data_IF_758578358260
#
_entry.id   IF_758578358260
#
_cell.length_a   1.000
_cell.length_b   1.000
_cell.length_c   1.000
_cell.angle_alpha   90.00
_cell.angle_beta   90.00
_cell.angle_gamma   90.00
#
_symmetry.space_group_name_H-M   'P 1'
#
loop_
_entity.id
_entity.type
_entity.pdbx_description
1 polymer ?
#
# COMPACT_ATOMS: atom_id res chain seq x y z
N UNK A 1 -40.15 -35.64 -31.18
CA UNK A 1 -38.59 -34.97 -31.71
C UNK A 1 -38.93 -34.16 -31.66
N UNK A 2 -39.36 -33.40 -32.93
CA UNK A 2 -39.33 -31.79 -32.62
C UNK A 2 -39.65 -31.26 -31.64
N UNK A 3 -40.32 -31.73 -30.76
CA UNK A 3 -40.98 -30.93 -29.18
C UNK A 3 -40.16 -31.37 -28.14
N UNK A 4 -38.95 -32.24 -28.33
CA UNK A 4 -37.90 -32.23 -27.44
C UNK A 4 -36.84 -31.32 -27.82
N UNK A 5 -36.70 -31.39 -28.87
CA UNK A 5 -35.46 -30.54 -29.76
C UNK A 5 -35.85 -28.90 -28.88
N UNK A 6 -36.96 -28.35 -29.18
CA UNK A 6 -37.22 -26.85 -28.64
C UNK A 6 -37.04 -26.91 -27.17
N UNK A 7 -37.66 -28.08 -26.56
CA UNK A 7 -37.37 -27.94 -24.68
C UNK A 7 -35.60 -27.79 -24.53
N UNK A 8 -35.20 -28.81 -25.13
CA UNK A 8 -33.68 -28.90 -24.81
C UNK A 8 -32.45 -27.31 -25.45
N UNK A 9 -33.34 -26.57 -26.69
CA UNK A 9 -32.49 -25.47 -26.78
C UNK A 9 -33.26 -24.50 -25.95
N UNK A 10 -34.51 -24.13 -26.02
CA UNK A 10 -34.88 -23.41 -24.44
C UNK A 10 -34.30 -23.74 -23.12
N UNK A 11 -33.39 -24.97 -22.19
CA UNK A 11 -32.73 -24.91 -21.68
C UNK A 11 -31.20 -24.68 -21.77
N UNK A 12 -30.70 -24.72 -23.30
CA UNK A 12 -29.75 -24.00 -24.04
C UNK A 12 -29.27 -22.41 -23.15
N UNK A 13 -30.71 -22.09 -24.00
CA UNK A 13 -30.55 -20.34 -23.96
C UNK A 13 -30.65 -19.86 -22.90
N UNK A 14 -31.17 -20.36 -21.66
CA UNK A 14 -31.50 -20.85 -20.23
C UNK A 14 -29.96 -20.48 -19.21
N UNK A 15 -29.14 -20.39 -20.35
CA UNK A 15 -28.07 -20.40 -19.62
C UNK A 15 -27.69 -20.97 -18.46
N UNK A 16 -27.84 -22.00 -18.61
CA UNK A 16 -27.53 -23.35 -17.08
C UNK A 16 -26.30 -23.09 -16.35
N UNK A 17 -26.41 -22.36 -15.07
CA UNK A 17 -25.20 -22.22 -14.68
C UNK A 17 -25.03 -23.18 -13.47
N UNK A 18 -24.00 -23.67 -13.76
CA UNK A 18 -23.50 -25.51 -12.61
C UNK A 18 -21.96 -25.01 -12.26
N UNK A 19 -22.03 -24.69 -10.84
CA UNK A 19 -20.68 -24.55 -10.20
C UNK A 19 -19.76 -23.51 -10.22
N UNK A 20 -19.69 -22.84 -9.13
CA UNK A 20 -18.22 -21.90 -8.86
C UNK A 20 -16.98 -22.74 -9.29
N UNK A 21 -15.95 -22.00 -10.53
CA UNK A 21 -15.00 -22.82 -10.00
C UNK A 21 -14.17 -21.46 -9.83
N UNK A 22 -13.77 -22.39 -8.73
CA UNK A 22 -12.68 -21.11 -8.03
C UNK A 22 -11.33 -21.64 -8.42
N UNK A 23 -10.93 -20.06 -9.33
CA UNK A 23 -9.63 -20.14 -9.84
C UNK A 23 -8.64 -19.75 -8.66
N UNK A 24 -7.51 -19.99 -8.43
CA UNK A 24 -6.70 -19.32 -7.34
C UNK A 24 -5.71 -18.00 -7.99
N UNK A 25 -5.97 -16.87 -7.79
CA UNK A 25 -5.73 -15.87 -8.61
C UNK A 25 -4.19 -15.99 -7.85
N UNK A 26 -3.44 -15.47 -8.70
CA UNK A 26 -1.75 -15.47 -7.55
C UNK A 26 -1.63 -13.96 -7.73
N UNK A 27 -1.91 -13.43 -6.77
CA UNK A 27 -1.79 -11.81 -6.43
C UNK A 27 -0.57 -11.99 -6.12
N UNK A 28 0.76 -11.24 -6.76
CA UNK A 28 1.71 -11.12 -6.27
C UNK A 28 1.70 -9.88 -5.55
N UNK A 29 3.06 -9.45 -5.04
CA UNK A 29 2.45 -7.78 -4.17
C UNK A 29 2.78 -7.76 -2.41
N UNK A 30 2.83 -6.77 -2.29
CA UNK A 30 2.90 -6.53 -1.07
C UNK A 30 2.02 -5.29 -0.46
N UNK A 31 1.45 -5.13 0.72
CA UNK A 31 0.52 -3.97 1.11
C UNK A 31 2.01 -3.09 2.16
N UNK A 32 1.96 -1.59 1.13
CA UNK A 32 2.83 -0.87 1.84
C UNK A 32 2.25 0.45 2.18
N UNK A 33 2.72 0.61 3.60
CA UNK A 33 2.42 2.03 4.43
C UNK A 33 3.71 2.74 4.44
N UNK A 34 3.28 4.19 3.79
CA UNK A 34 4.62 5.20 3.80
C UNK A 34 4.18 5.93 5.21
N UNK A 35 4.59 6.14 6.17
CA UNK A 35 4.72 6.82 7.60
C UNK A 35 5.88 8.13 7.55
N UNK A 36 4.76 9.21 7.14
CA UNK A 36 6.25 10.19 7.00
C UNK A 36 5.55 11.21 7.86
N UNK A 37 6.71 11.45 8.33
CA UNK A 37 7.19 12.44 9.78
C UNK A 37 6.88 14.15 8.93
N UNK A 38 6.11 15.18 9.23
CA UNK A 38 5.60 16.49 8.34
C UNK A 38 5.65 17.32 9.76
N UNK A 39 6.35 16.84 10.60
CA UNK A 39 7.07 18.11 11.37
C UNK A 39 8.17 19.11 11.25
N UNK A 40 7.89 20.44 11.98
CA UNK A 40 8.82 21.96 11.58
C UNK A 40 9.88 21.33 11.15
N UNK A 41 10.49 20.46 11.96
CA UNK A 41 12.21 19.91 11.87
C UNK A 41 12.41 19.28 10.50
N UNK A 42 11.43 19.15 9.94
CA UNK A 42 11.25 18.09 8.72
C UNK A 42 11.67 19.87 7.45
N UNK A 43 11.82 20.66 7.95
CA UNK A 43 11.86 21.85 7.01
C UNK A 43 13.59 22.02 6.95
N UNK A 44 14.29 21.36 7.81
CA UNK A 44 15.51 21.54 7.45
C UNK A 44 16.07 21.04 6.03
N UNK A 45 17.61 22.23 6.13
CA UNK A 45 18.24 21.84 4.77
C UNK A 45 19.42 21.46 4.70
N UNK A 46 20.04 20.23 5.82
CA UNK A 46 20.87 19.72 5.75
C UNK A 46 20.97 18.61 4.86
N UNK A 47 20.00 18.27 4.76
CA UNK A 47 19.59 17.61 2.85
C UNK A 47 19.00 18.18 2.07
N UNK A 48 19.32 17.79 1.11
CA UNK A 48 18.76 19.24 0.01
C UNK A 48 17.65 18.87 -1.26
N UNK A 49 16.40 19.47 -1.53
CA UNK A 49 16.26 21.04 -1.39
C UNK A 49 16.39 21.08 0.75
N UNK A 50 14.71 20.54 1.08
CA UNK A 50 14.93 20.00 2.60
C UNK A 50 14.34 18.61 3.13
N UNK A 51 14.57 17.99 4.13
CA UNK A 51 14.41 17.00 4.15
C UNK A 51 12.76 16.37 3.77
N UNK A 52 12.44 17.29 4.03
CA UNK A 52 10.38 17.02 3.35
C UNK A 52 10.56 16.52 2.09
N UNK A 53 11.16 18.01 1.33
CA UNK A 53 10.76 17.37 -0.02
C UNK A 53 11.95 16.47 -0.62
N UNK A 54 13.19 15.89 0.27
CA UNK A 54 13.81 14.72 -0.60
C UNK A 54 13.16 13.67 0.28
N UNK A 55 12.51 13.29 0.84
CA UNK A 55 11.47 12.47 1.81
C UNK A 55 10.58 12.42 0.10
N UNK A 56 9.76 13.30 -0.32
CA UNK A 56 8.40 13.29 -1.37
C UNK A 56 9.53 12.40 -2.88
N UNK A 57 10.76 12.85 -2.83
CA UNK A 57 11.55 12.62 -3.98
C UNK A 57 12.04 11.29 -4.00
N UNK A 58 12.10 10.59 -2.20
CA UNK A 58 12.54 9.35 -2.48
C UNK A 58 11.35 8.57 -2.75
N UNK A 59 10.31 8.59 -1.97
CA UNK A 59 9.17 8.15 -2.00
C UNK A 59 8.21 7.53 -3.36
N UNK A 60 8.66 8.77 -4.12
CA UNK A 60 8.03 8.87 -5.97
C UNK A 60 9.27 8.18 -6.60
N UNK A 61 10.22 8.12 -6.03
CA UNK A 61 11.41 6.96 -7.00
C UNK A 61 10.64 5.56 -6.27
N UNK A 62 10.48 5.27 -5.04
CA UNK A 62 10.03 4.05 -4.76
C UNK A 62 8.71 3.89 -5.41
N UNK A 63 7.70 4.53 -5.36
CA UNK A 63 6.01 4.19 -6.34
C UNK A 63 6.92 3.52 -7.89
N UNK A 64 7.15 4.58 -8.72
CA UNK A 64 7.58 4.47 -9.86
C UNK A 64 8.49 3.14 -10.13
N UNK A 65 8.95 2.45 -9.20
CA UNK A 65 9.31 0.92 -8.97
C UNK A 65 8.41 0.04 -8.88
N UNK A 66 7.18 0.19 -8.21
CA UNK A 66 6.27 -1.08 -7.79
C UNK A 66 5.33 -1.55 -8.58
N UNK A 67 4.79 -2.60 -9.31
CA UNK A 67 4.19 -3.61 -9.92
C UNK A 67 3.28 -4.57 -8.73
N UNK A 68 2.26 -4.08 -8.99
CA UNK A 68 1.29 -5.02 -8.27
C UNK A 68 0.96 -4.56 -6.65
N UNK A 69 1.65 -3.91 -6.29
CA UNK A 69 1.24 -3.60 -4.74
C UNK A 69 0.29 -2.72 -4.90
N UNK A 70 0.12 -2.58 -3.42
CA UNK A 70 -0.62 -1.50 -2.68
C UNK A 70 -0.22 -0.38 -1.67
N UNK A 71 -0.26 0.73 -2.06
CA UNK A 71 0.14 1.61 -1.66
C UNK A 71 -0.89 2.30 -0.43
N UNK A 72 -0.48 2.81 0.75
CA UNK A 72 -0.98 4.03 1.11
C UNK A 72 -0.24 5.08 2.60
N UNK A 73 -0.45 5.57 2.86
CA UNK A 73 0.03 7.38 3.14
C UNK A 73 -0.27 7.44 4.70
N UNK A 74 0.15 7.21 5.71
CA UNK A 74 0.34 8.22 6.75
C UNK A 74 1.45 9.29 7.09
N UNK A 75 0.40 10.54 7.54
CA UNK A 75 1.48 11.91 7.87
C UNK A 75 1.21 11.73 9.23
N UNK A 76 2.04 12.13 10.23
CA UNK A 76 2.19 12.60 11.49
C UNK A 76 3.42 13.50 12.00
N UNK A 77 2.57 14.24 13.12
CA UNK A 77 3.84 15.08 13.99
C UNK A 77 3.57 15.18 15.25
N UNK A 78 2.49 15.99 15.61
CA UNK A 78 2.12 15.85 17.34
C UNK A 78 0.49 15.31 17.07
N UNK A 79 0.50 14.97 16.46
CA UNK A 79 -0.92 13.99 15.72
C UNK A 79 -0.50 13.19 14.41
N UNK A 80 -1.46 12.27 13.81
CA UNK A 80 -0.87 11.75 13.10
C UNK A 80 -2.65 11.37 12.21
N UNK A 81 -2.74 11.12 11.19
CA UNK A 81 -3.95 10.36 10.63
C UNK A 81 -3.65 9.49 9.23
N UNK A 82 -4.59 8.87 8.79
CA UNK A 82 -4.36 8.44 7.45
C UNK A 82 -4.41 8.92 6.22
N UNK A 83 -3.54 9.13 5.47
CA UNK A 83 -3.71 10.49 4.33
C UNK A 83 -3.94 9.72 3.18
N UNK A 84 -3.76 8.78 2.86
CA UNK A 84 -4.20 8.00 1.75
C UNK A 84 -4.27 6.61 2.36
N UNK A 85 -6.06 6.11 1.99
CA UNK A 85 -5.91 4.42 2.18
C UNK A 85 -5.15 3.58 1.37
N UNK A 86 -5.06 2.70 1.67
CA UNK A 86 -4.36 1.29 0.43
C UNK A 86 -5.19 1.31 -0.80
N UNK A 87 -4.38 1.34 -1.88
CA UNK A 87 -4.78 1.76 -3.80
C UNK A 87 -3.61 1.36 -4.27
N UNK A 88 -3.77 0.94 -5.42
CA UNK A 88 -3.20 0.56 -6.48
C UNK A 88 -2.78 1.70 -7.68
N UNK A 89 -3.59 2.69 -7.08
CA UNK A 89 -3.73 4.05 -8.10
C UNK A 89 -1.91 4.46 -7.85
N UNK A 90 -1.01 4.19 -8.09
CA UNK A 90 0.30 5.09 -7.91
C UNK A 90 0.36 6.80 -8.53
N UNK A 91 -0.27 6.76 -9.73
CA UNK A 91 -0.85 8.79 -10.18
C UNK A 91 -1.36 9.24 -9.09
N UNK A 92 -2.23 8.53 -8.15
CA UNK A 92 -3.19 9.52 -7.56
C UNK A 92 -1.85 9.32 -6.07
N UNK A 93 -1.24 8.59 -5.84
CA UNK A 93 -0.59 8.45 -4.53
C UNK A 93 0.80 9.45 -4.80
N UNK A 94 1.19 9.90 -6.23
CA UNK A 94 2.38 11.12 -6.14
C UNK A 94 1.53 12.35 -6.61
N UNK A 95 0.21 12.17 -6.40
CA UNK A 95 -0.26 13.37 -6.11
C UNK A 95 -0.27 13.99 -5.11
N UNK A 96 -1.03 12.94 -4.07
CA UNK A 96 -0.85 13.00 -2.84
C UNK A 96 0.73 13.87 -2.02
N UNK A 97 1.37 12.67 -2.95
CA UNK A 97 3.12 12.59 -2.20
C UNK A 97 3.51 14.33 -2.68
N UNK A 98 2.74 14.81 -3.64
CA UNK A 98 3.63 15.99 -3.99
C UNK A 98 2.71 17.18 -2.99
N UNK A 99 1.86 16.76 -2.47
CA UNK A 99 0.71 17.84 -1.65
C UNK A 99 0.99 17.39 0.19
N UNK A 100 1.99 16.64 -0.20
CA UNK A 100 2.80 17.17 1.65
C UNK A 100 3.32 18.16 2.06
N UNK A 101 2.99 18.37 3.41
CA UNK A 101 3.82 20.12 3.79
C UNK A 101 3.60 19.79 5.52
N UNK A 102 4.54 20.67 5.69
CA UNK A 102 4.75 20.18 7.22
C UNK A 102 3.68 21.14 8.41
N UNK A 103 3.01 22.46 7.24
CA UNK A 103 2.00 22.86 8.14
C UNK A 103 0.61 21.86 7.61
N UNK A 104 0.44 20.59 7.80
CA UNK A 104 -0.61 19.77 7.23
C UNK A 104 -0.99 19.74 8.71
N UNK A 105 -0.35 19.69 9.89
CA UNK A 105 -0.74 19.24 11.28
C UNK A 105 0.25 20.59 12.23
N UNK A 106 -1.33 20.98 12.74
CA UNK A 106 -1.03 22.28 13.28
C UNK A 106 -0.45 21.64 14.91
N UNK A 107 -0.78 20.20 15.41
CA UNK A 107 0.07 20.22 16.69
C UNK A 107 1.81 20.17 16.41
N UNK A 108 2.03 20.41 17.74
CA UNK A 108 3.76 20.17 17.57
C UNK A 108 4.11 19.16 18.33
N UNK A 109 5.21 18.65 17.72
CA UNK A 109 5.95 17.21 18.31
C UNK A 109 5.65 16.22 17.58
N UNK A 110 6.29 15.20 17.61
CA UNK A 110 6.45 14.19 17.11
C UNK A 110 6.32 12.61 17.43
N UNK A 111 5.00 12.07 17.00
CA UNK A 111 4.49 10.97 18.18
C UNK A 111 4.59 9.73 17.00
N UNK A 112 5.53 9.26 17.28
CA UNK A 112 6.00 7.78 16.30
C UNK A 112 5.20 6.91 16.77
N UNK A 113 5.17 7.01 18.06
CA UNK A 113 4.65 5.47 18.58
C UNK A 113 2.60 5.10 17.71
N UNK A 114 1.87 6.24 17.54
CA UNK A 114 0.95 6.81 17.50
C UNK A 114 0.73 7.04 16.17
N UNK A 115 2.18 6.86 15.46
CA UNK A 115 2.28 7.10 13.68
C UNK A 115 1.98 5.40 13.31
N UNK A 116 2.86 4.74 13.99
CA UNK A 116 3.06 3.17 14.27
C UNK A 116 1.88 2.02 13.82
N UNK A 117 1.09 2.60 14.97
CA UNK A 117 -0.34 1.88 15.78
C UNK A 117 -1.14 2.89 14.40
N UNK A 118 -1.53 3.83 13.70
CA UNK A 118 -2.34 4.16 12.88
C UNK A 118 -1.60 3.59 11.40
N UNK A 119 -0.47 3.09 10.82
CA UNK A 119 -0.32 2.89 10.11
C UNK A 119 -0.13 0.84 10.08
N UNK A 120 -0.24 0.35 10.87
CA UNK A 120 -1.08 -0.80 11.49
C UNK A 120 -2.73 -1.03 11.16
N UNK A 121 -3.27 -0.09 11.57
CA UNK A 121 -4.82 0.33 11.32
C UNK A 121 -5.18 0.47 9.66
N UNK A 122 -4.32 1.03 9.06
CA UNK A 122 -4.67 1.22 7.76
C UNK A 122 -4.41 0.00 6.83
N UNK A 123 -3.92 -1.12 7.57
CA UNK A 123 -3.94 -2.36 6.73
C UNK A 123 -5.06 -2.93 6.84
N UNK A 124 -5.74 -3.81 5.80
CA UNK A 124 -6.90 -4.82 5.93
C UNK A 124 -6.47 -5.98 6.55
N UNK A 125 -7.28 -6.35 7.92
CA UNK A 125 -6.88 -7.33 8.94
C UNK A 125 -6.42 -9.06 8.18
N UNK A 126 -7.65 -9.21 7.26
CA UNK A 126 -7.32 -10.27 6.18
C UNK A 126 -6.84 -10.52 5.12
N UNK A 127 -5.85 -9.34 4.72
CA UNK A 127 -5.23 -9.33 3.80
C UNK A 127 -3.79 -10.46 3.99
N UNK A 128 -4.00 -11.28 3.14
CA UNK A 128 -2.37 -12.23 2.48
C UNK A 128 -1.33 -11.65 2.20
N UNK A 129 -1.63 -10.93 1.84
CA UNK A 129 -0.39 -9.90 1.46
C UNK A 129 0.70 -9.69 2.79
N UNK A 130 2.00 -9.58 2.14
CA UNK A 130 3.06 -9.11 3.40
C UNK A 130 2.75 -8.08 3.37
N UNK A 131 2.97 -7.03 4.84
CA UNK A 131 2.62 -5.75 5.23
C UNK A 131 4.24 -5.01 5.88
N UNK A 132 4.28 -3.75 4.92
CA UNK A 132 5.58 -2.77 5.02
C UNK A 132 5.40 -1.76 5.47
N UNK A 133 6.07 -1.19 6.53
CA UNK A 133 6.05 0.13 7.13
C UNK A 133 7.16 0.70 6.80
N UNK A 134 7.27 1.93 5.78
CA UNK A 134 8.34 2.36 6.10
C UNK A 134 7.86 3.90 6.70
N UNK A 135 8.77 4.23 7.67
CA UNK A 135 8.88 5.36 8.69
C UNK A 135 10.23 6.18 8.16
N UNK A 136 9.34 7.45 7.79
CA UNK A 136 10.21 8.66 7.52
C UNK A 136 10.30 9.30 8.65
N UNK A 137 11.65 9.66 9.09
CA UNK A 137 11.83 10.80 9.94
C UNK A 137 13.06 11.24 10.92
N UNK A 138 12.97 12.10 11.10
CA UNK A 138 14.58 12.38 11.83
C UNK A 138 14.73 11.64 13.06
N UNK A 139 13.92 11.49 13.68
CA UNK A 139 13.88 11.05 15.24
C UNK A 139 13.69 12.02 16.23
N UNK A 140 13.48 12.60 16.10
CA UNK A 140 12.99 14.05 17.47
C UNK A 140 11.87 13.72 17.97
N UNK A 141 11.85 12.20 18.81
CA UNK A 141 10.73 12.10 19.36
C UNK A 141 10.88 12.56 20.84
N UNK A 142 9.70 12.98 21.37
CA UNK A 142 10.09 13.67 22.92
C UNK A 142 9.06 12.58 23.82
N UNK A 143 8.88 11.50 23.04
CA UNK A 143 8.00 10.37 23.90
C UNK A 143 8.61 9.23 24.48
N UNK A 144 9.27 8.88 25.55
CA UNK A 144 9.90 8.22 26.42
C UNK A 144 9.15 6.78 25.86
N UNK A 145 7.52 7.05 25.72
CA UNK A 145 6.95 5.61 25.42
C UNK A 145 6.74 5.22 24.11
N UNK A 146 7.40 5.43 23.20
CA UNK A 146 7.62 5.49 21.66
C UNK A 146 8.03 3.72 21.28
N UNK A 147 8.63 3.92 21.74
CA UNK A 147 9.68 2.31 21.79
C UNK A 147 8.62 1.26 22.67
N UNK A 148 8.10 1.25 23.41
CA UNK A 148 7.37 -0.16 24.14
C UNK A 148 5.59 0.28 23.32
N UNK A 149 5.37 1.34 22.41
CA UNK A 149 3.91 1.23 21.98
C UNK A 149 4.49 0.57 20.88
N UNK A 150 5.40 0.95 20.27
CA UNK A 150 5.62 0.03 18.62
C UNK A 150 5.73 -1.66 18.80
N UNK A 151 6.76 -1.67 20.47
CA UNK A 151 6.92 -3.20 20.23
C UNK A 151 5.98 -3.97 20.64
N UNK A 152 4.80 -3.32 21.60
CA UNK A 152 3.11 -3.89 22.01
C UNK A 152 2.48 -4.22 20.55
N UNK A 153 2.38 -2.67 19.85
CA UNK A 153 1.65 -2.97 18.29
C UNK A 153 1.64 -3.32 17.22
N UNK A 154 3.15 -3.63 17.08
CA UNK A 154 3.43 -4.46 15.63
C UNK A 154 3.24 -6.89 15.74
N UNK A 155 2.42 -6.79 15.10
CA UNK A 155 2.48 -8.09 14.66
C UNK A 155 3.23 -8.76 14.47
N UNK A 156 3.35 -10.32 14.40
CA UNK A 156 4.46 -10.64 13.75
C UNK A 156 4.95 -10.77 12.09
N UNK A 157 3.50 -10.84 11.25
CA UNK A 157 3.64 -10.22 9.78
C UNK A 157 3.84 -8.81 9.42
N UNK A 158 4.33 -8.18 10.15
CA UNK A 158 4.40 -6.64 9.89
C UNK A 158 5.64 -6.29 9.91
N UNK A 159 6.61 -5.92 8.98
CA UNK A 159 8.15 -5.28 8.89
C UNK A 159 7.83 -4.19 8.57
N UNK A 160 8.55 -3.43 9.54
CA UNK A 160 9.13 -1.61 9.81
C UNK A 160 10.13 -1.53 9.21
N UNK A 161 10.40 -0.95 8.21
CA UNK A 161 11.46 -0.23 7.62
C UNK A 161 12.11 1.27 8.09
N UNK A 162 12.78 1.72 8.92
CA UNK A 162 13.02 3.11 9.28
C UNK A 162 14.03 3.77 8.18
N UNK A 163 13.60 5.21 7.98
CA UNK A 163 14.60 5.54 7.21
C UNK A 163 14.64 7.14 7.79
N UNK A 164 15.68 7.47 8.19
CA UNK A 164 16.50 8.72 8.96
C UNK A 164 16.52 9.54 7.91
N UNK A 165 16.28 10.83 8.08
CA UNK A 165 16.34 11.94 7.55
C UNK A 165 16.79 13.06 8.06
N UNK A 166 18.46 13.12 7.74
CA UNK A 166 19.25 14.69 8.22
C UNK A 166 20.29 14.30 8.46
N UNK A 167 21.24 14.59 9.06
CA UNK A 167 23.00 14.85 9.52
C UNK A 167 22.40 14.94 11.14
N UNK A 168 23.85 14.02 11.42
CA UNK A 168 24.15 14.06 12.97
C UNK A 168 24.79 15.53 14.03
N UNK A 169 24.98 16.27 12.48
CA UNK A 169 25.81 17.80 13.00
C UNK A 169 24.09 18.72 13.10
N UNK A 170 23.28 18.07 12.49
CA UNK A 170 21.97 19.00 13.00
C UNK A 170 22.16 20.33 12.04
N UNK A 171 20.88 20.60 11.60
CA UNK A 171 20.79 22.23 11.12
C UNK A 171 19.30 23.14 11.39
N UNK A 172 19.53 24.41 11.37
CA UNK A 172 18.28 25.12 11.78
C UNK A 172 17.18 25.05 11.11
N UNK A 173 16.19 25.18 11.79
CA UNK A 173 14.83 25.22 10.93
C UNK A 173 14.60 26.36 10.05
N UNK A 174 14.03 26.59 9.32
CA UNK A 174 13.68 27.56 8.48
C UNK A 174 12.19 27.94 8.87
N UNK A 175 11.90 29.11 9.06
CA UNK A 175 10.39 29.10 9.32
C UNK A 175 10.07 30.01 7.76
N UNK A 176 8.92 29.18 6.97
CA UNK A 176 8.51 28.69 6.53
C UNK A 176 7.20 29.87 5.86
N UNK A 177 6.50 30.77 6.89
CA UNK A 177 5.74 31.74 6.93
C UNK A 177 6.84 32.64 6.57
N UNK A 178 8.16 33.11 6.76
CA UNK A 178 8.86 34.23 7.20
C UNK A 178 10.41 33.61 6.44
N UNK A 179 10.32 34.41 4.78
CA UNK A 179 11.84 34.33 4.36
C UNK A 179 12.74 34.41 4.73
N UNK A 180 14.09 33.82 5.21
CA UNK A 180 15.07 34.25 5.71
C UNK A 180 15.41 34.28 7.30
N UNK A 181 13.87 33.75 7.97
CA UNK A 181 14.02 33.64 9.25
C UNK A 181 14.04 32.19 9.79
N UNK A 182 14.71 31.76 10.80
CA UNK A 182 14.55 30.53 11.49
C UNK A 182 13.57 30.18 12.59
N UNK A 183 13.58 28.86 12.89
CA UNK A 183 12.39 29.21 14.00
C UNK A 183 13.17 29.11 14.87
N UNK A 184 12.63 30.05 16.42
CA UNK A 184 12.97 29.68 17.69
C UNK A 184 12.24 29.01 18.78
N UNK A 185 12.76 28.57 19.92
CA UNK A 185 12.20 28.42 21.15
C UNK A 185 11.74 29.71 21.65
N UNK A 186 10.97 28.95 22.97
CA UNK A 186 10.43 30.10 24.23
C UNK A 186 10.92 31.12 24.60
N UNK A 187 12.19 30.88 25.02
CA UNK A 187 13.50 31.44 25.11
C UNK A 187 14.28 32.85 24.15
N UNK A 188 13.68 32.34 22.99
CA UNK A 188 14.20 33.27 21.99
C UNK A 188 15.32 32.63 21.12
N UNK A 189 15.76 31.71 21.87
CA UNK A 189 16.91 30.99 21.13
C UNK A 189 16.71 29.92 19.89
N UNK A 190 17.79 29.62 19.16
CA UNK A 190 17.26 29.37 17.31
C UNK A 190 17.29 27.82 17.83
N UNK A 191 16.36 27.19 17.16
CA UNK A 191 16.05 26.19 17.01
C UNK A 191 16.81 25.39 16.21
N UNK A 192 17.63 24.11 16.62
CA UNK A 192 18.57 23.17 15.70
C UNK A 192 17.85 21.72 15.83
N UNK A 193 17.92 20.98 14.74
CA UNK A 193 17.50 19.97 14.97
C UNK A 193 18.48 18.60 14.67
N UNK A 194 18.57 17.57 14.88
CA UNK A 194 19.41 16.60 14.49
C UNK A 194 19.15 15.27 14.03
N UNK A 195 19.41 14.38 13.34
CA UNK A 195 19.22 13.01 13.07
C UNK A 195 19.50 12.57 14.85
N UNK A 196 18.55 11.73 15.27
CA UNK A 196 18.46 11.05 16.01
C UNK A 196 18.86 9.13 15.64
N UNK A 197 19.97 8.85 14.89
CA UNK A 197 19.94 7.56 14.26
C UNK A 197 20.37 6.52 15.35
N UNK A 198 20.49 6.68 16.60
CA UNK A 198 20.45 5.66 17.79
C UNK A 198 18.98 5.33 18.02
N UNK A 199 18.08 6.20 18.13
CA UNK A 199 16.68 5.98 18.02
C UNK A 199 15.82 6.00 17.28
N UNK A 200 16.12 5.65 16.14
CA UNK A 200 15.87 4.85 14.52
C UNK A 200 16.17 3.67 14.08
N UNK A 201 17.36 3.47 14.75
CA UNK A 201 17.95 2.09 14.88
C UNK A 201 17.77 1.15 15.72
N UNK A 202 17.25 1.78 16.64
CA UNK A 202 16.65 0.87 18.14
C UNK A 202 15.21 0.36 17.56
N UNK A 203 14.35 1.41 16.88
CA UNK A 203 13.14 1.35 16.48
C UNK A 203 12.98 0.03 14.73
N UNK A 204 13.85 0.35 14.14
CA UNK A 204 14.18 -1.13 13.15
C UNK A 204 14.07 -2.13 13.91
N UNK A 205 14.60 -2.40 14.51
CA UNK A 205 15.00 -3.50 15.30
C UNK A 205 13.57 -4.25 15.59
N UNK A 206 12.95 -3.03 16.65
CA UNK A 206 11.50 -3.58 16.85
C UNK A 206 10.79 -4.19 15.66
N UNK A 207 10.96 -2.98 14.64
CA UNK A 207 10.39 -3.28 13.60
C UNK A 207 10.92 -4.53 12.68
N UNK A 208 11.79 -5.68 13.29
CA UNK A 208 12.27 -6.65 12.37
C UNK A 208 12.67 -6.09 11.19
N UNK A 209 13.22 -4.83 10.73
CA UNK A 209 13.17 -4.31 9.44
C UNK A 209 14.99 -3.68 9.48
N UNK A 210 15.30 -3.18 8.52
CA UNK A 210 16.79 -2.31 8.40
C UNK A 210 16.33 -0.61 9.02
N UNK A 211 17.59 -0.13 8.90
CA UNK A 211 17.72 1.17 9.67
C UNK A 211 18.31 1.61 7.99
N UNK A 212 17.62 2.54 7.39
CA UNK A 212 18.17 3.13 6.27
C UNK A 212 18.78 5.26 6.87
N UNK A 213 19.45 5.41 5.68
CA UNK A 213 19.70 7.04 5.76
C UNK A 213 19.89 7.71 4.64
N UNK A 214 18.92 8.55 4.38
CA UNK A 214 19.18 9.35 3.36
C UNK A 214 20.24 10.16 4.06
N UNK A 215 21.22 9.97 2.87
CA UNK A 215 22.02 11.51 2.68
C UNK A 215 22.26 12.27 1.42
N UNK A 216 22.63 13.66 1.15
CA UNK A 216 22.06 14.28 0.42
C UNK A 216 22.90 13.96 -0.95
N UNK A 217 23.49 13.03 -1.15
CA UNK A 217 24.01 12.16 -2.33
C UNK A 217 23.27 10.68 -2.69
N UNK A 218 23.03 10.08 -2.06
CA UNK A 218 22.31 8.98 -1.37
C UNK A 218 21.07 8.68 -1.51
N UNK A 219 21.00 7.58 -2.84
CA UNK A 219 19.59 7.19 -3.12
C UNK A 219 19.12 5.89 -2.01
N UNK A 220 17.97 6.13 -1.50
CA UNK A 220 17.87 4.63 -0.88
C UNK A 220 16.62 3.85 -1.16
N UNK A 221 15.95 4.44 -2.64
CA UNK A 221 14.70 4.16 -3.36
C UNK A 221 14.99 2.62 -3.82
N UNK A 222 16.63 2.31 -4.37
CA UNK A 222 16.78 0.83 -5.29
C UNK A 222 16.74 -0.48 -3.58
N UNK A 223 17.40 0.41 -2.74
CA UNK A 223 17.99 -0.61 -1.66
C UNK A 223 16.10 -0.86 -0.99
N UNK A 224 15.40 -0.43 -0.96
CA UNK A 224 14.29 -0.50 -0.99
C UNK A 224 13.55 -1.16 -1.72
N UNK A 225 13.31 -0.90 -2.87
CA UNK A 225 12.44 -1.83 -3.86
C UNK A 225 13.09 -2.70 -3.85
N UNK A 226 14.43 -3.43 -3.68
CA UNK A 226 15.10 -4.42 -3.38
C UNK A 226 14.63 -5.62 -2.69
N UNK A 227 13.93 -4.68 -1.58
CA UNK A 227 13.70 -5.21 -0.28
C UNK A 227 12.35 -5.65 -0.41
N UNK A 228 11.55 -4.64 -1.06
CA UNK A 228 9.91 -5.43 -1.56
C UNK A 228 9.72 -6.42 -2.63
N UNK A 229 10.96 -6.18 -3.55
CA UNK A 229 10.79 -7.23 -4.76
C UNK A 229 11.19 -8.57 -3.51
N UNK A 230 11.85 -8.84 -3.38
CA UNK A 230 12.66 -10.01 -2.33
C UNK A 230 11.27 -10.26 -1.31
N UNK A 231 10.27 -9.46 -1.43
CA UNK A 231 9.03 -9.82 -0.19
C UNK A 231 7.79 -10.07 -0.71
N UNK A 232 7.97 -10.01 -2.47
CA UNK A 232 6.73 -10.79 -3.39
C UNK A 232 6.40 -12.01 -3.00
N UNK A 233 7.93 -12.75 -2.96
CA UNK A 233 7.96 -14.43 -2.83
C UNK A 233 6.81 -15.28 -2.70
N UNK A 234 6.36 -14.19 -1.17
CA UNK A 234 5.17 -15.02 -0.56
C UNK A 234 3.64 -15.26 -1.90
N UNK A 235 4.02 -16.75 -2.43
CA UNK A 235 2.67 -16.35 -3.31
C UNK A 235 1.38 -16.58 -2.23
N UNK A 236 0.61 -15.70 -2.50
CA UNK A 236 -0.84 -15.41 -1.87
C UNK A 236 -2.00 -16.37 -2.82
N UNK A 237 -1.93 -17.61 -2.57
CA UNK A 237 -3.65 -18.07 -2.83
C UNK A 237 -4.21 -17.38 -2.66
N UNK A 238 -4.72 -15.81 -3.33
CA UNK A 238 -6.12 -15.32 -3.32
C UNK A 238 -7.36 -16.21 -3.98
N UNK A 239 -8.12 -16.78 -3.29
CA UNK A 239 -9.42 -17.37 -4.36
C UNK A 239 -10.39 -16.51 -4.61
N UNK A 240 -10.33 -15.82 -5.95
CA UNK A 240 -11.55 -14.77 -6.65
C UNK A 240 -12.02 -16.28 -6.58
N UNK A 241 -14.03 -15.56 -6.71
CA UNK A 241 -14.91 -16.47 -7.49
C UNK A 241 -14.93 -15.89 -9.06
N UNK A 242 -14.25 -17.06 -9.91
CA UNK A 242 -14.52 -16.88 -11.09
C UNK A 242 -15.44 -17.26 -11.61
N UNK A 243 -16.22 -16.73 -12.85
CA UNK A 243 -17.20 -17.18 -13.15
C UNK A 243 -17.85 -18.07 -13.24
N UNK A 244 -19.33 -18.21 -13.47
CA UNK A 244 -20.31 -20.01 -13.35
C UNK A 244 -19.53 -20.36 -14.68
N UNK A 245 -19.53 -21.24 -14.62
CA UNK A 245 -19.23 -22.50 -15.80
C UNK A 245 -20.68 -22.37 -16.46
N UNK A 246 -20.83 -22.07 -17.83
CA UNK A 246 -22.04 -21.66 -18.41
C UNK A 246 -21.95 -23.34 -19.24
N UNK A 247 -23.09 -24.30 -18.66
CA UNK A 247 -22.86 -26.08 -20.02
C UNK A 247 -23.92 -25.81 -21.02
N UNK A 248 -23.84 -24.42 -21.49
CA UNK A 248 -25.44 -24.65 -22.22
C UNK A 248 -24.99 -25.68 -23.70
N UNK A 249 -23.56 -25.68 -23.75
CA UNK A 249 -23.03 -26.73 -24.64
C UNK A 249 -23.81 -28.57 -24.47
N UNK A 250 -24.27 -28.85 -23.49
CA UNK A 250 -25.04 -29.90 -23.48
C UNK A 250 -26.38 -30.10 -23.89
N UNK A 251 -27.11 -29.34 -23.57
CA UNK A 251 -28.43 -28.78 -23.96
C UNK A 251 -28.58 -28.83 -25.67
N UNK A 252 -27.58 -27.94 -25.76
CA UNK A 252 -27.41 -27.37 -27.39
C UNK A 252 -26.89 -28.76 -28.31
N UNK A 253 -26.42 -29.70 -27.73
CA UNK A 253 -25.94 -30.97 -28.50
C UNK A 253 -26.47 -32.00 -28.75
N UNK A 254 -27.33 -31.98 -27.73
CA UNK A 254 -28.99 -32.66 -27.68
C UNK A 254 -30.00 -32.46 -28.67
N UNK A 255 -30.31 -30.69 -28.48
CA UNK A 255 -31.34 -30.17 -29.19
C UNK A 255 -30.84 -30.17 -30.81
N UNK A 256 -29.58 -30.52 -31.39
CA UNK A 256 -28.96 -30.49 -32.42
C UNK A 256 -29.48 -32.09 -32.87
N UNK A 257 -28.94 -32.90 -32.18
CA UNK A 257 -29.36 -34.47 -32.57
C UNK A 257 -30.77 -34.68 -32.48
N UNK A 258 -31.22 -34.03 -32.06
CA UNK A 258 -33.42 -34.17 -32.06
C UNK A 258 -33.27 -33.73 -33.41
N UNK A 259 -32.93 -32.79 -33.49
CA UNK A 259 -33.38 -32.17 -34.74
C UNK A 259 -32.85 -32.28 -35.92
N UNK A 260 -31.67 -33.31 -36.10
CA UNK A 260 -31.22 -34.25 -37.69
C UNK A 260 -31.53 -35.68 -37.06
N UNK A 261 -32.23 -36.17 -36.18
CA UNK A 261 -32.94 -37.17 -36.61
C UNK A 261 -34.57 -37.23 -36.70
N UNK A 262 -34.98 -36.13 -36.61
CA UNK A 262 -36.30 -35.80 -36.78
C UNK A 262 -36.59 -35.20 -38.19
N UNK A 263 -35.15 -34.60 -38.74
CA UNK A 263 -35.16 -34.33 -40.19
C UNK A 263 -34.90 -35.86 -41.12
N UNK A 264 -34.45 -36.74 -40.77
CA UNK A 264 -33.99 -38.24 -41.31
C UNK A 264 -35.06 -38.67 -41.45
N UNK A 265 -36.07 -39.20 -40.00
CA UNK A 265 -37.23 -39.61 -40.14
C UNK A 265 -38.02 -39.47 -40.78
N UNK A 266 -38.19 -40.21 -42.17
CA UNK A 266 -40.08 -39.94 -42.57
C UNK A 266 -41.11 -39.48 -42.12
N UNK A 267 -41.21 -38.20 -41.92
CA UNK A 267 -42.80 -37.94 -41.38
C UNK A 267 -43.69 -38.63 -42.07
N UNK A 268 -44.46 -39.74 -41.42
CA UNK A 268 -45.37 -40.50 -42.10
C UNK A 268 -46.75 -39.33 -41.90
N UNK A 269 -46.80 -38.96 -43.35
CA UNK A 269 -48.17 -37.74 -43.58
C UNK A 269 -49.19 -39.20 -43.61
N UNK A 270 -50.18 -39.54 -42.44
CA UNK A 270 -51.46 -39.92 -42.38
C UNK A 270 -52.59 -38.88 -43.25
N UNK A 271 -52.60 -39.19 -44.58
CA UNK A 271 -53.96 -38.49 -44.84
C UNK A 271 -55.04 -39.33 -44.57
N UNK A 272 -55.67 -38.68 -43.82
CA UNK A 272 -56.92 -38.97 -43.30
C UNK A 272 -57.99 -37.65 -44.30
#
# INVERSE_FOLDING_TARGET
LRFFALVMLSFSISGLKTGTTVKPVERKGVDIIFSIDVSSSMNAQDVKPSRIDRVKFEVTKIIDNLDGDRLGIVVFSGSNFLYLPLTMDYDAAKLFIKNIDTDMISSKGTAIGQAVETSILAFEKESPQQKIILLFSDGEDHSSSSLDTVGLSLSQDIVMHVIGVGSAKGSLIPDIRREGIYLKDKKGDLVMSKLNESFLGELSKIGKGNFFRIATNESVSEEINDIINNSEDTIINSYEFADYDHKYQYPLFFAILFLLIAYILPSGRRII
#
